data_IF_175700408829
#
_entry.id   IF_175700408829
#
_cell.length_a   1.000
_cell.length_b   1.000
_cell.length_c   1.000
_cell.angle_alpha   90.00
_cell.angle_beta   90.00
_cell.angle_gamma   90.00
#
_symmetry.space_group_name_H-M   'P 1'
#
loop_
_entity.id
_entity.type
_entity.pdbx_description
1 polymer ?
#
# COMPACT_ATOMS: atom_id res chain seq x y z
N UNK A 1 25.14 -24.07 -0.03
CA UNK A 1 23.67 -23.82 -0.58
C UNK A 1 23.69 -22.32 0.10
N UNK A 2 23.86 -22.02 1.37
CA UNK A 2 23.45 -20.21 1.36
C UNK A 2 24.37 -19.20 0.63
N UNK A 3 25.33 -19.24 -0.09
CA UNK A 3 25.66 -18.44 -1.00
C UNK A 3 25.19 -18.56 -2.69
N UNK A 4 24.51 -19.66 -2.95
CA UNK A 4 24.05 -20.04 -4.39
C UNK A 4 22.35 -19.55 -3.83
N UNK A 5 21.93 -19.58 -3.13
CA UNK A 5 20.41 -18.68 -2.49
C UNK A 5 20.27 -16.97 -2.20
N UNK A 6 22.24 -16.54 -2.35
CA UNK A 6 22.21 -14.91 -1.92
C UNK A 6 22.20 -14.44 -3.52
N UNK A 7 23.33 -15.35 -4.13
CA UNK A 7 23.38 -15.03 -6.07
C UNK A 7 21.59 -15.02 -6.45
N UNK A 8 20.89 -16.04 -6.17
CA UNK A 8 19.37 -15.73 -6.73
C UNK A 8 18.57 -15.01 -6.35
N UNK A 9 19.03 -14.58 -4.98
CA UNK A 9 18.40 -13.71 -4.43
C UNK A 9 18.21 -12.15 -4.94
N UNK A 10 19.60 -11.93 -5.32
CA UNK A 10 20.24 -10.86 -6.05
C UNK A 10 19.89 -10.82 -7.43
N UNK A 11 19.76 -11.84 -8.45
CA UNK A 11 18.83 -11.99 -9.75
C UNK A 11 17.24 -11.62 -9.65
N UNK A 12 16.70 -11.93 -8.82
CA UNK A 12 15.51 -12.11 -8.72
C UNK A 12 14.96 -10.70 -7.60
N UNK A 13 15.67 -10.06 -7.27
CA UNK A 13 15.86 -8.69 -7.28
C UNK A 13 16.52 -7.58 -8.26
N UNK A 14 16.83 -7.93 -8.88
CA UNK A 14 17.13 -7.17 -10.20
C UNK A 14 16.19 -7.12 -11.28
N UNK A 15 15.21 -8.94 -11.47
CA UNK A 15 14.22 -8.70 -12.36
C UNK A 15 12.85 -8.27 -11.76
N UNK A 16 12.75 -8.08 -10.41
CA UNK A 16 11.64 -7.49 -9.90
C UNK A 16 11.68 -6.19 -9.96
N UNK A 17 13.01 -5.40 -10.15
CA UNK A 17 13.27 -3.67 -10.15
C UNK A 17 12.98 -3.46 -11.54
N UNK A 18 13.01 -4.78 -12.60
CA UNK A 18 12.57 -4.39 -14.05
C UNK A 18 11.49 -4.51 -14.61
N UNK A 19 10.64 -5.36 -13.26
CA UNK A 19 8.86 -5.60 -13.82
C UNK A 19 8.18 -4.44 -13.49
N UNK A 20 8.82 -3.58 -11.86
CA UNK A 20 8.26 -2.51 -11.83
C UNK A 20 8.34 -1.62 -12.86
N UNK A 21 9.10 -0.89 -13.18
CA UNK A 21 9.48 -0.12 -14.49
C UNK A 21 8.77 -0.19 -15.33
N UNK A 22 8.81 -1.56 -16.01
CA UNK A 22 7.72 -1.74 -17.24
C UNK A 22 6.41 -1.66 -16.69
N UNK A 23 5.42 -1.76 -15.01
CA UNK A 23 4.13 -1.65 -15.03
C UNK A 23 4.00 -0.24 -14.78
N UNK A 24 5.03 0.60 -14.32
CA UNK A 24 4.55 2.28 -14.52
C UNK A 24 4.91 2.45 -15.23
N UNK A 25 4.97 2.32 -16.72
CA UNK A 25 4.50 3.13 -18.11
C UNK A 25 3.27 2.77 -18.70
N UNK A 26 2.26 1.84 -18.59
CA UNK A 26 1.06 1.92 -18.61
C UNK A 26 0.39 2.73 -17.60
N UNK A 27 0.65 2.88 -16.61
CA UNK A 27 0.15 3.56 -15.50
C UNK A 27 -0.20 4.78 -15.37
N UNK A 28 0.97 5.82 -16.01
CA UNK A 28 1.49 7.25 -16.37
C UNK A 28 -0.01 7.36 -17.63
N UNK A 29 -0.29 6.77 -18.29
CA UNK A 29 -1.07 7.08 -19.02
C UNK A 29 -2.61 7.34 -19.09
N UNK A 30 -3.10 6.54 -18.20
CA UNK A 30 -4.65 5.78 -18.32
C UNK A 30 -4.86 6.56 -16.43
N UNK A 31 -4.09 6.44 -15.37
CA UNK A 31 -4.65 5.89 -13.52
C UNK A 31 -4.23 7.12 -13.56
N UNK A 32 -3.24 8.40 -13.86
CA UNK A 32 -2.27 9.13 -12.95
C UNK A 32 -3.00 10.52 -12.59
N UNK A 33 -4.02 10.80 -13.38
CA UNK A 33 -4.73 11.60 -12.52
C UNK A 33 -4.65 12.22 -11.41
N UNK A 34 -4.79 11.14 -10.68
CA UNK A 34 -5.42 11.16 -9.11
C UNK A 34 -4.07 10.95 -8.38
N UNK A 35 -3.26 9.86 -9.16
CA UNK A 35 -1.81 9.37 -7.72
C UNK A 35 -0.58 10.65 -8.51
N UNK A 36 -0.46 11.01 -9.61
CA UNK A 36 0.70 11.68 -10.12
C UNK A 36 1.16 13.55 -10.02
N UNK A 37 -0.47 13.54 -8.95
CA UNK A 37 -0.24 14.96 -8.79
C UNK A 37 0.83 15.64 -7.92
N UNK A 38 1.30 14.47 -7.23
CA UNK A 38 2.50 14.95 -6.35
C UNK A 38 3.67 13.91 -6.51
N UNK A 39 4.85 14.63 -6.58
CA UNK A 39 6.15 13.17 -6.23
C UNK A 39 6.17 12.66 -5.22
N UNK A 40 5.68 13.57 -3.96
CA UNK A 40 6.05 12.01 -2.64
C UNK A 40 5.12 10.64 -3.15
N UNK A 41 3.43 11.31 -3.47
CA UNK A 41 2.88 10.10 -3.66
C UNK A 41 3.49 8.66 -4.57
N UNK A 42 4.11 9.03 -5.38
CA UNK A 42 4.95 8.36 -6.64
C UNK A 42 6.11 7.49 -5.75
N UNK A 43 7.09 8.21 -4.92
CA UNK A 43 8.23 7.82 -4.23
C UNK A 43 7.68 7.46 -3.30
N UNK A 44 6.27 7.14 -2.20
CA UNK A 44 5.52 6.26 -1.23
C UNK A 44 5.32 4.68 -2.11
N UNK A 45 4.86 4.65 -3.10
CA UNK A 45 3.79 3.64 -4.28
C UNK A 45 5.22 3.03 -4.78
N UNK A 46 5.95 3.80 -5.25
CA UNK A 46 7.33 2.96 -5.23
C UNK A 46 8.21 1.99 -4.71
N UNK A 47 8.43 2.77 -3.17
CA UNK A 47 8.73 2.40 -1.94
C UNK A 47 8.18 0.83 -1.36
N UNK A 48 6.91 1.01 -1.65
CA UNK A 48 5.90 0.06 -1.10
C UNK A 48 5.90 -1.20 -2.11
N UNK A 49 6.20 -1.52 -3.44
CA UNK A 49 6.44 -1.85 -4.73
C UNK A 49 8.02 -2.81 -4.50
N UNK A 50 8.60 -1.78 -4.04
CA UNK A 50 10.49 -2.37 -3.55
C UNK A 50 10.06 -2.82 -2.01
N UNK A 51 9.47 -2.59 -0.77
CA UNK A 51 9.52 -3.26 0.17
C UNK A 51 8.38 -4.60 -0.42
N UNK A 52 7.48 -4.85 -0.88
CA UNK A 52 6.98 -6.31 -0.79
C UNK A 52 7.89 -7.00 -2.06
N UNK A 53 8.63 -6.68 -2.86
CA UNK A 53 9.60 -7.73 -3.39
C UNK A 53 10.37 -8.08 -2.40
N UNK A 54 11.26 -7.25 -1.37
CA UNK A 54 12.01 -7.17 -0.19
C UNK A 54 11.32 -8.65 0.02
N UNK A 55 9.97 -8.56 0.67
CA UNK A 55 9.57 -9.63 1.30
C UNK A 55 9.00 -10.81 1.00
N UNK A 56 8.59 -10.49 -0.22
CA UNK A 56 8.13 -11.87 -0.97
C UNK A 56 8.91 -12.85 -1.66
N UNK A 57 10.23 -12.35 -2.01
CA UNK A 57 11.02 -13.13 -2.58
C UNK A 57 11.77 -14.50 -1.67
N UNK A 58 12.12 -13.70 -0.02
CA UNK A 58 12.28 -14.50 1.11
C UNK A 58 11.28 -15.84 1.37
N UNK A 59 10.62 -15.36 1.38
CA UNK A 59 8.94 -15.84 1.42
C UNK A 59 8.96 -17.47 0.66
N UNK A 60 8.88 -17.10 -0.72
CA UNK A 60 9.01 -17.90 -2.15
C UNK A 60 10.10 -18.96 -1.55
N UNK A 61 11.53 -18.63 -1.48
CA UNK A 61 12.87 -19.22 -0.88
C UNK A 61 12.46 -20.09 0.53
N UNK A 62 12.18 -19.63 1.09
CA UNK A 62 11.47 -20.68 2.49
C UNK A 62 10.38 -21.68 2.36
N UNK A 63 9.89 -21.68 1.37
CA UNK A 63 8.55 -22.79 1.07
C UNK A 63 9.54 -23.36 0.24
N UNK A 64 10.22 -23.18 -0.41
CA UNK A 64 10.79 -23.90 -1.76
C UNK A 64 11.39 -25.24 -1.38
N UNK A 65 11.27 -25.46 -0.19
CA UNK A 65 11.91 -26.99 0.73
C UNK A 65 10.38 -27.69 0.75
N UNK A 66 9.03 -27.11 0.50
CA UNK A 66 7.58 -27.82 0.24
C UNK A 66 7.35 -28.48 -1.35
N UNK A 67 8.11 -27.98 -1.95
CA UNK A 67 7.69 -28.32 -3.22
C UNK A 67 8.95 -29.71 -3.85
N UNK A 68 8.11 -30.41 -4.31
CA UNK A 68 8.87 -31.58 -5.43
C UNK A 68 9.16 -31.10 -6.42
N UNK A 69 8.73 -30.41 -7.56
CA UNK A 69 8.10 -30.36 -8.44
C UNK A 69 8.20 -27.99 -8.70
N UNK A 70 9.30 -27.66 -9.68
CA UNK A 70 9.29 -26.21 -10.11
C UNK A 70 7.62 -25.93 -10.42
N UNK A 71 7.44 -26.07 -11.08
CA UNK A 71 5.90 -25.54 -11.76
C UNK A 71 4.41 -25.74 -10.51
N UNK A 72 4.99 -26.81 -9.57
CA UNK A 72 3.80 -26.94 -8.59
C UNK A 72 3.99 -25.77 -7.96
N UNK A 73 5.33 -25.45 -7.62
CA UNK A 73 5.64 -24.57 -6.52
C UNK A 73 4.92 -23.01 -6.91
N UNK A 74 5.42 -22.75 -7.76
CA UNK A 74 5.20 -21.46 -8.66
C UNK A 74 3.78 -21.10 -8.42
N UNK A 75 2.69 -22.15 -8.60
CA UNK A 75 1.15 -22.13 -8.68
C UNK A 75 0.86 -22.03 -7.47
N UNK A 76 0.92 -22.95 -6.65
CA UNK A 76 0.80 -22.81 -5.20
C UNK A 76 1.30 -21.21 -4.31
N UNK A 77 2.00 -20.99 -4.90
CA UNK A 77 2.61 -19.70 -4.14
C UNK A 77 1.82 -18.12 -4.95
N UNK A 78 1.51 -18.51 -6.04
CA UNK A 78 0.23 -17.44 -6.35
C UNK A 78 -0.92 -17.72 -5.93
N UNK A 79 -1.33 -19.13 -5.70
CA UNK A 79 -2.73 -19.28 -4.94
C UNK A 79 -2.87 -18.77 -4.00
N UNK A 80 -1.73 -19.01 -3.13
CA UNK A 80 -1.45 -18.51 -1.71
C UNK A 80 -1.10 -16.95 -1.36
N UNK A 81 -0.71 -16.07 -2.55
CA UNK A 81 -1.01 -14.96 -2.44
C UNK A 81 -2.32 -14.17 -2.85
N UNK A 82 -2.75 -14.53 -3.65
CA UNK A 82 -4.63 -14.68 -4.55
C UNK A 82 -5.59 -15.01 -2.79
N UNK A 83 -5.21 -15.59 -2.29
CA UNK A 83 -6.32 -15.80 -1.65
C UNK A 83 -5.89 -14.62 -0.53
N UNK A 84 -4.78 -14.66 0.38
CA UNK A 84 -4.03 -14.34 1.57
C UNK A 84 -4.52 -12.16 1.11
N UNK A 85 -3.80 -12.04 0.00
CA UNK A 85 -4.57 -10.55 -0.90
C UNK A 85 -6.18 -10.38 -0.34
N UNK A 86 -7.22 -10.94 -1.16
CA UNK A 86 -8.25 -11.50 -0.61
C UNK A 86 -8.94 -11.20 0.75
N UNK A 87 -8.35 -12.09 1.56
CA UNK A 87 -8.66 -12.34 3.03
C UNK A 87 -8.08 -10.85 3.70
N UNK A 88 -7.36 -10.27 3.40
CA UNK A 88 -6.51 -8.65 4.22
C UNK A 88 -7.22 -8.09 3.64
N UNK A 89 -7.80 -7.87 2.87
CA UNK A 89 -8.30 -6.90 2.19
C UNK A 89 -10.10 -6.17 2.88
N UNK A 90 -10.36 -7.44 3.12
CA UNK A 90 -11.50 -7.69 3.66
C UNK A 90 -11.52 -7.95 4.94
N UNK A 91 -10.73 -8.35 5.63
CA UNK A 91 -10.71 -9.23 7.29
C UNK A 91 -10.47 -7.35 8.15
N UNK A 92 -9.52 -6.69 7.43
CA UNK A 92 -9.14 -5.40 8.33
C UNK A 92 -10.20 -4.57 8.30
N UNK A 93 -10.89 -3.86 7.42
CA UNK A 93 -11.98 -2.82 7.66
C UNK A 93 -13.20 -3.61 8.26
N UNK A 94 -13.08 -5.24 8.48
CA UNK A 94 -14.61 -5.77 9.41
C UNK A 94 -14.11 -5.13 10.21
N UNK A 95 -12.49 -5.72 10.91
CA UNK A 95 -12.46 -5.78 12.65
C UNK A 95 -12.31 -3.98 12.78
N UNK A 96 -11.68 -3.32 12.07
CA UNK A 96 -11.90 -1.74 12.54
C UNK A 96 -13.93 -1.19 12.51
N UNK A 97 -14.26 -2.45 12.22
CA UNK A 97 -15.80 -1.79 12.25
C UNK A 97 -16.54 -2.28 13.31
N UNK A 98 -16.01 -3.22 13.87
CA UNK A 98 -16.78 -4.40 14.72
C UNK A 98 -15.77 -4.40 16.09
N UNK A 99 -14.93 -4.07 15.97
CA UNK A 99 -13.17 -4.13 17.24
C UNK A 99 -13.18 -2.97 17.82
N UNK A 100 -12.13 -2.91 18.90
CA UNK A 100 -11.72 -1.09 18.79
C UNK A 100 -10.68 -1.19 17.88
N UNK A 101 -10.52 0.73 17.98
CA UNK A 101 -9.85 1.07 16.64
C UNK A 101 -7.94 0.19 17.16
N UNK A 102 -7.78 0.16 18.25
CA UNK A 102 -6.18 -0.22 18.70
C UNK A 102 -6.07 -2.25 18.02
N UNK A 103 -7.28 -2.59 18.33
CA UNK A 103 -7.19 -4.06 18.10
C UNK A 103 -7.18 -4.43 16.79
N UNK A 104 -7.48 -3.58 15.92
CA UNK A 104 -7.66 -3.63 14.16
C UNK A 104 -6.56 -3.39 14.30
N UNK A 105 -5.88 -2.38 14.76
CA UNK A 105 -4.39 -2.13 14.19
C UNK A 105 -3.14 -3.16 14.66
N UNK A 106 -3.44 -3.90 15.73
CA UNK A 106 -2.70 -4.93 16.24
C UNK A 106 -2.89 -5.92 15.00
N UNK A 107 -3.43 -6.29 14.99
CA UNK A 107 -4.19 -7.72 13.91
C UNK A 107 -3.88 -7.04 12.26
N UNK A 108 -4.00 -6.05 12.27
CA UNK A 108 -3.47 -5.26 10.84
C UNK A 108 -1.76 -5.24 10.69
N UNK A 109 -1.00 -5.07 11.60
CA UNK A 109 0.54 -5.19 11.79
C UNK A 109 0.13 -6.57 11.86
N UNK A 110 -0.11 -7.79 12.59
CA UNK A 110 0.48 -9.60 11.77
C UNK A 110 -0.20 -9.72 10.55
N UNK A 111 -0.84 -9.30 10.37
CA UNK A 111 -1.53 -9.62 8.85
C UNK A 111 -0.53 -8.77 7.72
N UNK A 112 0.14 -7.80 7.94
CA UNK A 112 1.01 -7.53 7.18
C UNK A 112 2.10 -7.90 7.13
N UNK A 113 2.76 -8.58 8.00
CA UNK A 113 3.75 -9.43 7.83
C UNK A 113 3.37 -10.96 7.76
N UNK A 114 2.28 -11.67 7.31
CA UNK A 114 1.90 -12.90 7.31
C UNK A 114 2.07 -12.96 5.18
N UNK A 115 1.40 -12.03 5.50
CA UNK A 115 0.34 -11.65 4.03
C UNK A 115 1.46 -10.09 3.06
N UNK A 116 2.36 -9.94 3.01
CA UNK A 116 3.11 -8.87 2.12
C UNK A 116 1.56 -8.31 1.19
N UNK A 117 1.03 -9.01 0.68
CA UNK A 117 0.11 -8.63 -0.72
C UNK A 117 -0.44 -7.54 0.02
N UNK A 118 -1.26 -7.93 1.23
CA UNK A 118 -2.19 -7.27 2.16
C UNK A 118 -1.60 -5.56 2.60
N UNK A 119 -0.15 -5.84 2.80
CA UNK A 119 0.21 -4.38 3.25
C UNK A 119 0.71 -3.23 1.68
N UNK A 120 0.75 -3.89 0.57
CA UNK A 120 0.71 -3.29 -0.92
C UNK A 120 -0.53 -2.86 -1.55
N UNK A 121 -1.53 -3.47 -1.07
CA UNK A 121 -3.50 -3.24 -1.19
C UNK A 121 -3.25 -2.30 -0.31
N UNK A 122 -3.66 -1.99 1.19
CA UNK A 122 -3.95 -1.30 1.83
C UNK A 122 -3.12 0.34 1.57
N UNK A 123 -1.58 0.19 1.03
CA UNK A 123 -1.18 1.77 0.94
C UNK A 123 -1.84 2.20 -0.49
N UNK A 124 -1.94 1.39 -1.31
CA UNK A 124 -2.60 1.74 -2.68
C UNK A 124 -4.08 2.34 -2.54
N UNK A 125 -4.80 1.39 -1.21
CA UNK A 125 -6.10 2.30 -0.99
C UNK A 125 -5.92 3.68 -0.05
N UNK A 126 -5.20 3.33 1.05
CA UNK A 126 -4.51 4.86 1.86
C UNK A 126 -4.68 5.97 1.01
N UNK A 127 -3.67 5.70 0.02
CA UNK A 127 -3.26 6.89 -0.97
C UNK A 127 -4.28 7.12 -2.05
N UNK A 128 -5.30 6.46 -2.65
CA UNK A 128 -6.42 6.95 -3.10
C UNK A 128 -7.40 7.58 -2.39
N UNK A 129 -7.35 7.14 -1.28
CA UNK A 129 -9.18 7.97 -0.68
C UNK A 129 -7.55 9.69 0.31
N UNK A 130 -6.85 9.51 0.69
CA UNK A 130 -5.93 10.90 0.75
C UNK A 130 -5.64 11.71 -0.82
N UNK A 131 -6.12 10.92 -2.07
CA UNK A 131 -6.00 11.92 -2.84
C UNK A 131 -7.74 12.63 -4.01
N UNK A 132 -8.09 10.91 -3.21
CA UNK A 132 -9.74 11.31 -3.77
C UNK A 132 -10.50 12.80 -2.60
N UNK A 133 -9.74 12.66 -1.39
CA UNK A 133 -10.51 13.47 -0.33
C UNK A 133 -9.32 15.20 -0.89
N UNK A 134 -8.41 14.83 -1.05
CA UNK A 134 -7.85 16.16 -1.71
C UNK A 134 -8.40 16.89 -2.60
N UNK A 135 -8.68 16.08 -3.55
CA UNK A 135 -9.64 16.30 -5.17
C UNK A 135 -10.79 17.05 -4.13
N UNK A 136 -11.07 16.32 -3.81
CA UNK A 136 -13.04 17.05 -2.92
C UNK A 136 -12.69 18.08 -2.49
N UNK A 137 -11.63 18.48 -1.61
CA UNK A 137 -11.26 19.73 -0.98
C UNK A 137 -10.70 20.50 -1.44
N UNK A 138 -10.59 20.76 -2.32
CA UNK A 138 -10.34 21.73 -3.79
C UNK A 138 -11.55 22.59 -4.40
N UNK A 139 -12.70 21.28 -4.50
CA UNK A 139 -13.60 22.23 -4.39
C UNK A 139 -14.30 23.03 -3.70
N UNK A 140 -14.21 22.74 -2.31
CA UNK A 140 -14.62 23.74 -1.09
C UNK A 140 -14.05 24.94 -1.00
N UNK A 141 -14.90 25.83 -0.74
CA UNK A 141 -14.55 27.61 -0.37
C UNK A 141 -14.27 27.25 1.29
N UNK A 142 -13.47 27.64 1.52
CA UNK A 142 -13.43 27.53 3.04
C UNK A 142 -13.74 28.82 3.80
N UNK A 143 -14.02 29.87 3.08
CA UNK A 143 -15.01 30.81 3.33
C UNK A 143 -16.04 30.41 3.86
N UNK A 144 -17.03 29.55 3.41
CA UNK A 144 -18.38 29.24 3.65
C UNK A 144 -18.40 28.63 4.93
N UNK A 145 -19.62 29.19 6.05
CA UNK A 145 -19.50 28.30 7.48
C UNK A 145 -20.05 27.04 7.32
N UNK A 146 -21.08 26.58 6.17
CA UNK A 146 -21.12 25.32 6.29
C UNK A 146 -19.86 24.20 6.01
N UNK A 147 -18.91 24.90 5.38
CA UNK A 147 -17.62 23.61 5.00
C UNK A 147 -16.12 23.85 5.84
N UNK A 148 -16.54 25.53 6.65
CA UNK A 148 -15.72 25.72 7.51
C UNK A 148 -15.55 24.54 8.71
N UNK A 149 -16.22 23.98 9.04
CA UNK A 149 -16.08 22.64 10.03
C UNK A 149 -15.80 21.56 9.83
N UNK A 150 -15.24 21.42 8.55
CA UNK A 150 -14.60 20.24 7.57
C UNK A 150 -13.39 20.31 8.44
N UNK A 151 -12.43 20.26 9.14
CA UNK A 151 -11.11 19.97 10.15
C UNK A 151 -9.90 19.52 9.09
N UNK A 152 -10.49 18.19 7.73
CA UNK A 152 -10.37 17.33 7.12
C UNK A 152 -9.48 18.61 5.98
N UNK A 153 -10.33 19.50 5.67
CA UNK A 153 -9.85 19.86 3.99
C UNK A 153 -9.37 21.22 4.83
N UNK A 154 -10.02 22.49 5.75
CA UNK A 154 -10.15 23.76 6.13
C UNK A 154 -9.20 23.92 7.20
N UNK A 155 -8.78 22.80 8.01
CA UNK A 155 -8.29 23.26 9.20
C UNK A 155 -8.77 23.15 10.31
N UNK A 156 -8.60 23.39 11.37
CA UNK A 156 -9.27 23.88 12.22
C UNK A 156 -9.22 25.25 12.24
N UNK A 157 -9.80 26.02 12.58
CA UNK A 157 -9.97 27.73 12.12
C UNK A 157 -9.75 28.55 13.75
N UNK A 158 -8.67 27.88 14.50
CA UNK A 158 -8.21 28.32 15.40
C UNK A 158 -6.92 28.54 15.26
N UNK A 159 -6.72 29.74 15.55
CA UNK A 159 -5.77 30.94 14.93
C UNK A 159 -6.42 32.79 15.04
N UNK A 160 -6.95 33.08 16.21
CA UNK A 160 -6.52 34.48 16.23
C UNK A 160 -6.13 35.46 15.47
N UNK A 161 -7.52 36.20 14.54
CA UNK A 161 -6.99 37.38 14.68
C UNK A 161 -7.71 38.06 15.77
N UNK A 162 -7.24 37.94 16.67
CA UNK A 162 -7.37 38.47 17.87
C UNK A 162 -6.36 39.80 18.26
N UNK A 163 -6.28 41.03 17.49
CA UNK A 163 -5.96 42.19 17.87
C UNK A 163 -5.03 42.39 18.93
N UNK A 164 -3.74 42.28 17.93
CA UNK A 164 -2.62 43.24 18.74
C UNK A 164 -1.67 43.96 17.83
N UNK A 165 -2.27 45.41 17.79
CA UNK A 165 -1.96 46.63 17.58
C UNK A 165 -2.22 47.03 15.94
#
# INVERSE_FOLDING_TARGET
MAAFIGILYIFDMKVSKSQQITFMDPFSINLSQTYTRDSTTILILLMAMALYGWTAIPLTYWFSFLFTSAPKGFTLIVMYNIITGMIGTIAVPIIQQTADVYTAFDWSVILSFLFPTYSISNVFAVVYDNEFGRQACEMLDCSNPLYKQSIQCCGQSDGEIDNIT
#
